data_IF_940192633545
#
_entry.id   IF_940192633545
#
_cell.length_a   1.000
_cell.length_b   1.000
_cell.length_c   1.000
_cell.angle_alpha   90.00
_cell.angle_beta   90.00
_cell.angle_gamma   90.00
#
_symmetry.space_group_name_H-M   'P 1'
#
loop_
_entity.id
_entity.type
_entity.pdbx_description
1 polymer ?
#
# COMPACT_ATOMS: atom_id res chain seq x y z
N UNK A 1 23.00 -35.79 -2.34
CA UNK A 1 22.32 -34.81 -2.50
C UNK A 1 21.14 -34.01 -1.67
N UNK A 2 22.10 -32.94 -0.94
CA UNK A 2 21.27 -32.15 -0.30
C UNK A 2 19.67 -31.60 -0.76
N UNK A 3 18.83 -32.10 0.42
CA UNK A 3 17.33 -31.36 0.33
C UNK A 3 17.36 -30.16 0.94
N UNK A 4 17.32 -28.99 -0.45
CA UNK A 4 16.89 -27.97 -0.30
C UNK A 4 15.43 -27.62 0.18
N UNK A 5 15.32 -27.72 1.64
CA UNK A 5 13.97 -27.09 2.23
C UNK A 5 14.17 -25.45 1.90
N UNK A 6 13.25 -25.20 0.97
CA UNK A 6 12.79 -23.60 0.51
C UNK A 6 11.89 -23.43 1.67
N UNK A 7 12.16 -22.53 2.39
CA UNK A 7 10.92 -21.27 3.32
C UNK A 7 9.90 -20.86 2.18
N UNK A 8 8.89 -21.61 2.37
CA UNK A 8 7.38 -21.54 1.35
C UNK A 8 6.85 -20.91 2.58
N UNK A 9 7.26 -20.06 3.27
CA UNK A 9 6.43 -19.46 4.53
C UNK A 9 6.42 -18.05 4.68
N UNK A 10 7.08 -17.12 3.81
CA UNK A 10 7.54 -15.51 4.07
C UNK A 10 7.22 -14.78 3.19
N UNK A 11 6.77 -15.13 1.62
CA UNK A 11 6.92 -14.87 0.34
C UNK A 11 5.39 -14.15 -0.07
N UNK A 12 4.09 -14.45 0.59
CA UNK A 12 2.44 -13.83 -0.14
C UNK A 12 2.49 -13.01 0.46
N UNK A 13 2.70 -12.76 1.60
CA UNK A 13 2.04 -11.40 2.75
C UNK A 13 3.28 -10.10 1.93
N UNK A 14 4.83 -10.57 2.17
CA UNK A 14 5.32 -9.50 1.32
C UNK A 14 5.19 -8.50 0.10
N UNK A 15 5.13 -10.06 -0.65
CA UNK A 15 4.99 -9.91 -2.85
C UNK A 15 3.45 -9.17 -2.73
N UNK A 16 2.36 -9.37 -1.64
CA UNK A 16 1.37 -8.65 -1.89
C UNK A 16 1.31 -7.03 -1.37
N UNK A 17 2.21 -6.57 -0.06
CA UNK A 17 2.70 -5.48 0.24
C UNK A 17 3.34 -4.70 -0.51
N UNK A 18 4.22 -5.04 -1.75
CA UNK A 18 5.21 -4.67 -2.16
C UNK A 18 4.24 -3.97 -3.28
N UNK A 19 3.55 -4.83 -4.00
CA UNK A 19 2.75 -4.56 -5.02
C UNK A 19 1.86 -3.76 -4.98
N UNK A 20 1.07 -3.54 -3.97
CA UNK A 20 0.34 -2.32 -2.94
C UNK A 20 1.33 -0.99 -3.04
N UNK A 21 2.16 -1.36 -2.75
CA UNK A 21 3.15 0.24 -2.23
C UNK A 21 3.52 0.98 -3.60
N UNK A 22 4.04 0.11 -4.75
CA UNK A 22 4.26 0.00 -5.64
C UNK A 22 3.19 1.20 -6.39
N UNK A 23 2.07 0.55 -6.55
CA UNK A 23 0.47 0.93 -6.81
C UNK A 23 0.10 2.28 -6.60
N UNK A 24 0.05 2.38 -5.13
CA UNK A 24 0.21 4.01 -3.96
C UNK A 24 1.62 4.76 -4.85
N UNK A 25 2.41 4.44 -5.07
CA UNK A 25 3.74 5.26 -5.49
C UNK A 25 3.55 5.44 -6.91
N UNK A 26 2.77 4.82 -8.02
CA UNK A 26 2.39 5.47 -9.41
C UNK A 26 0.92 6.58 -9.26
N UNK A 27 0.51 6.40 -8.48
CA UNK A 27 -0.80 7.32 -8.19
C UNK A 27 -0.47 8.89 -7.61
N UNK A 28 1.03 8.41 -6.22
CA UNK A 28 1.40 9.61 -6.02
C UNK A 28 2.29 10.08 -6.54
N UNK A 29 3.06 9.89 -7.56
CA UNK A 29 4.00 10.28 -8.67
C UNK A 29 3.25 10.52 -10.08
N UNK A 30 1.73 10.24 -10.24
CA UNK A 30 1.07 10.52 -11.39
C UNK A 30 2.18 9.52 -12.55
N UNK A 31 2.68 8.60 -12.16
CA UNK A 31 3.47 7.37 -13.64
C UNK A 31 1.88 6.54 -13.80
N UNK A 32 2.30 6.98 -15.35
CA UNK A 32 1.12 6.32 -16.16
C UNK A 32 -0.42 6.42 -15.29
N UNK A 33 -0.83 7.56 -14.79
CA UNK A 33 -2.31 8.06 -14.40
C UNK A 33 -1.87 9.20 -13.82
N UNK A 34 -3.48 10.13 -14.02
CA UNK A 34 -2.92 11.04 -12.76
C UNK A 34 -3.04 11.06 -11.79
N UNK A 35 -2.18 12.43 -11.10
CA UNK A 35 -1.60 12.11 -9.69
C UNK A 35 -3.34 12.27 -8.71
N UNK A 36 -3.52 11.45 -7.74
CA UNK A 36 -4.07 10.88 -7.08
C UNK A 36 -3.79 10.61 -5.74
N UNK A 37 -3.77 12.20 -4.64
CA UNK A 37 -3.40 11.60 -3.68
C UNK A 37 -4.40 10.70 -2.62
N UNK A 38 -5.65 10.71 -2.47
CA UNK A 38 -6.31 9.70 -1.82
C UNK A 38 -6.36 8.43 -2.74
N UNK A 39 -6.10 7.99 -3.84
CA UNK A 39 -5.90 6.29 -4.15
C UNK A 39 -4.43 5.93 -3.87
N UNK A 40 -3.41 6.87 -3.64
CA UNK A 40 -2.11 6.64 -3.31
C UNK A 40 -2.24 6.49 -1.83
N UNK A 41 -2.59 7.39 -0.72
CA UNK A 41 -2.62 7.06 1.04
C UNK A 41 -3.96 5.59 1.03
N UNK A 42 -4.60 5.07 0.17
CA UNK A 42 -5.13 4.11 0.40
C UNK A 42 -4.36 3.23 -0.04
N UNK A 43 -3.55 2.59 -1.16
CA UNK A 43 -3.11 1.90 -1.41
C UNK A 43 -1.60 1.61 -0.39
N UNK A 44 -1.18 2.76 0.26
CA UNK A 44 0.07 2.57 1.03
C UNK A 44 -0.45 2.45 2.11
N UNK A 45 -1.93 2.72 2.80
CA UNK A 45 -2.49 2.45 3.64
C UNK A 45 -2.72 0.28 3.90
N UNK A 46 -2.96 -0.05 2.62
CA UNK A 46 -3.02 -1.56 2.51
C UNK A 46 -1.76 -2.27 2.61
N UNK A 47 -0.76 -1.55 2.00
CA UNK A 47 0.64 -2.36 1.95
C UNK A 47 0.90 -1.94 3.57
N UNK A 48 0.80 -0.84 4.30
CA UNK A 48 1.00 -0.86 5.46
C UNK A 48 1.00 -2.02 6.36
N UNK A 49 -0.71 -2.35 5.89
CA UNK A 49 -1.04 -3.08 6.96
C UNK A 49 -0.73 -4.94 6.81
N UNK A 50 -0.33 -4.99 5.21
CA UNK A 50 0.65 -5.87 5.32
C UNK A 50 1.81 -6.35 5.33
N UNK A 51 2.59 -5.22 6.34
CA UNK A 51 4.00 -5.44 6.54
C UNK A 51 5.05 -4.83 5.68
N UNK A 52 4.37 -3.72 5.16
CA UNK A 52 5.38 -3.12 4.37
C UNK A 52 5.55 -1.39 5.34
N UNK A 53 7.17 -1.13 5.65
CA UNK A 53 7.21 -0.47 6.86
C UNK A 53 7.66 0.28 5.87
N UNK A 54 8.13 0.68 4.64
CA UNK A 54 8.11 1.43 3.56
C UNK A 54 6.83 2.31 3.60
N UNK A 55 5.30 1.41 3.07
CA UNK A 55 4.43 2.06 3.28
C UNK A 55 4.04 2.74 4.15
N UNK A 56 4.29 2.42 5.08
CA UNK A 56 3.93 3.29 6.74
C UNK A 56 4.65 4.69 6.80
N UNK A 57 5.19 4.65 6.05
CA UNK A 57 6.55 5.75 6.31
C UNK A 57 5.90 6.87 4.66
N UNK A 58 5.57 6.40 3.83
CA UNK A 58 5.44 7.21 2.75
C UNK A 58 3.99 7.40 2.61
N UNK A 59 3.07 6.50 3.76
CA UNK A 59 1.58 6.93 3.85
C UNK A 59 1.30 8.13 4.68
N UNK A 60 2.48 8.03 5.82
CA UNK A 60 2.46 9.14 6.91
C UNK A 60 3.06 10.52 6.49
N UNK A 61 4.09 10.72 5.60
CA UNK A 61 4.46 11.84 4.62
C UNK A 61 3.74 12.60 3.83
N UNK A 62 2.84 11.30 3.05
CA UNK A 62 1.78 11.96 2.40
C UNK A 62 0.79 12.02 2.80
N UNK A 63 0.49 11.84 3.97
CA UNK A 63 -0.85 12.80 4.64
C UNK A 63 -0.26 14.01 5.37
N UNK A 64 0.92 14.61 5.78
CA UNK A 64 0.94 15.99 5.89
C UNK A 64 0.75 16.89 4.57
N UNK A 65 0.60 15.98 3.35
CA UNK A 65 0.05 17.59 1.85
C UNK A 65 -1.50 17.36 2.02
N UNK A 66 -2.18 16.33 2.59
CA UNK A 66 -3.69 15.89 2.35
C UNK A 66 -4.34 16.74 3.49
N UNK A 67 -5.70 17.08 3.15
CA UNK A 67 -6.79 17.15 3.82
C UNK A 67 -7.12 16.52 4.93
N UNK A 68 -8.03 16.64 6.28
CA UNK A 68 -8.60 16.11 7.06
C UNK A 68 -9.37 14.67 6.27
N UNK A 69 -10.29 15.37 5.52
CA UNK A 69 -11.54 14.71 4.38
C UNK A 69 -10.96 13.40 3.65
N UNK A 70 -9.86 13.86 3.03
CA UNK A 70 -8.88 13.13 1.36
C UNK A 70 -8.70 12.18 2.27
N UNK A 71 -7.75 12.45 3.76
CA UNK A 71 -7.55 11.19 4.65
C UNK A 71 -8.78 10.67 5.26
N UNK A 72 -9.70 10.91 6.04
CA UNK A 72 -10.68 10.12 6.00
C UNK A 72 -11.57 9.19 4.52
N UNK A 73 -11.32 9.98 3.31
CA UNK A 73 -11.94 9.36 2.17
C UNK A 73 -11.33 8.12 1.97
N UNK A 74 -9.86 7.90 1.78
CA UNK A 74 -8.76 6.83 1.42
C UNK A 74 -9.06 6.16 2.76
N UNK A 75 -8.71 6.14 4.19
CA UNK A 75 -8.81 5.33 5.09
C UNK A 75 -9.58 4.44 4.52
N UNK A 76 -11.45 5.20 4.63
CA UNK A 76 -12.67 4.57 3.96
C UNK A 76 -12.54 3.58 3.01
N UNK A 77 -12.08 3.57 2.13
CA UNK A 77 -11.93 2.91 0.76
C UNK A 77 -10.99 2.05 1.00
N UNK A 78 -10.24 2.10 1.58
CA UNK A 78 -8.77 1.21 2.26
C UNK A 78 -10.02 -0.24 2.86
N UNK A 79 -10.09 0.55 3.79
CA UNK A 79 -12.04 -0.70 4.63
C UNK A 79 -12.26 -1.69 3.76
N UNK A 80 -13.04 -0.80 2.87
CA UNK A 80 -13.96 -1.05 2.03
C UNK A 80 -13.05 -2.19 0.92
N UNK A 81 -12.17 -2.01 0.83
CA UNK A 81 -11.40 -2.60 -0.14
C UNK A 81 -11.27 -3.98 0.05
N UNK A 82 -10.04 -4.21 1.37
CA UNK A 82 -10.16 -5.11 2.43
C UNK A 82 -10.94 -6.40 3.14
N UNK A 83 -12.60 -5.51 3.05
CA UNK A 83 -13.39 -5.83 3.30
C UNK A 83 -14.60 -7.02 1.90
N UNK A 84 -13.62 -6.65 0.49
CA UNK A 84 -14.31 -7.34 -0.72
C UNK A 84 -13.18 -8.17 -0.86
N UNK A 85 -11.96 -8.24 -0.89
CA UNK A 85 -10.83 -8.65 -1.12
C UNK A 85 -9.72 -9.65 -0.12
#
# INVERSE_FOLDING_TARGET
>A
MARFEVLEAGIGSSAQADVLFELGMMYATGRDCDVDLVAAHKWLNIAAIKGSDRAATMRAELALTMSKMDIARALREAREWMTVH
#
